data_IF_241094769379
#
_entry.id   IF_241094769379
#
_cell.length_a   1.000
_cell.length_b   1.000
_cell.length_c   1.000
_cell.angle_alpha   90.00
_cell.angle_beta   90.00
_cell.angle_gamma   90.00
#
_symmetry.space_group_name_H-M   'P 1'
#
loop_
_entity.id
_entity.type
_entity.pdbx_description
1 polymer ?
#
# COMPACT_ATOMS: atom_id res chain seq x y z
N UNK A 1 -17.62 18.25 -5.28
CA UNK A 1 -17.86 17.54 -6.42
C UNK A 1 -18.22 15.93 -5.62
N UNK A 2 -18.06 14.97 -6.60
CA UNK A 2 -18.51 13.55 -6.26
C UNK A 2 -16.73 13.09 -6.54
N UNK A 3 -16.81 12.27 -5.47
CA UNK A 3 -14.91 11.55 -5.69
C UNK A 3 -14.72 10.63 -6.54
N UNK A 4 -14.04 10.71 -7.55
CA UNK A 4 -13.87 10.11 -8.93
C UNK A 4 -12.60 9.52 -8.42
N UNK A 5 -12.29 7.82 -8.77
CA UNK A 5 -12.23 6.91 -8.35
C UNK A 5 -11.09 6.10 -10.00
N UNK A 6 -9.68 6.22 -9.70
CA UNK A 6 -9.37 5.83 -11.34
C UNK A 6 -8.09 4.55 -10.50
N UNK A 7 -8.34 3.39 -11.18
CA UNK A 7 -7.40 2.23 -11.48
C UNK A 7 -5.81 2.97 -12.39
N UNK A 8 -5.38 2.46 -11.04
CA UNK A 8 -3.79 2.97 -11.61
C UNK A 8 -2.97 1.84 -11.85
N UNK A 9 -3.08 0.47 -11.08
CA UNK A 9 -2.67 -0.45 -11.57
C UNK A 9 -3.79 -1.85 -10.69
N UNK A 10 -3.60 -3.09 -11.53
CA UNK A 10 -4.40 -4.02 -10.85
C UNK A 10 -3.35 -5.18 -11.18
N UNK A 11 -3.02 -6.60 -10.69
CA UNK A 11 -2.37 -7.29 -10.90
C UNK A 11 -2.65 -8.64 -9.78
N UNK A 12 -2.01 -9.75 -9.74
CA UNK A 12 -2.19 -10.91 -9.22
C UNK A 12 -1.25 -11.86 -8.87
N UNK A 13 -1.01 -11.96 -7.61
CA UNK A 13 0.42 -13.32 -7.56
C UNK A 13 -0.37 -14.59 -7.30
N UNK A 14 -0.34 -15.42 -8.66
CA UNK A 14 -0.27 -16.58 -8.08
C UNK A 14 0.14 -17.67 -7.07
N UNK A 15 -0.23 -18.55 -6.16
CA UNK A 15 0.18 -19.56 -5.87
C UNK A 15 0.09 -20.91 -6.74
N UNK A 16 1.05 -21.46 -6.59
CA UNK A 16 1.20 -22.98 -7.45
C UNK A 16 0.81 -23.89 -6.63
N UNK A 17 0.65 -24.00 -5.25
CA UNK A 17 0.58 -25.12 -4.43
C UNK A 17 -0.68 -25.41 -4.10
N UNK A 18 -1.26 -24.13 -4.21
CA UNK A 18 -3.02 -24.37 -3.56
C UNK A 18 -4.25 -23.55 -4.88
N UNK A 19 -3.20 -23.73 -6.14
CA UNK A 19 -3.97 -22.30 -7.36
C UNK A 19 -4.63 -21.29 -6.79
N UNK A 20 -4.33 -20.72 -5.55
CA UNK A 20 -5.43 -19.55 -5.47
C UNK A 20 -4.32 -18.27 -5.97
N UNK A 21 -4.59 -17.19 -5.70
CA UNK A 21 -4.18 -16.01 -5.99
C UNK A 21 -4.43 -14.51 -4.82
N UNK A 22 -3.79 -14.32 -4.74
CA UNK A 22 -3.39 -12.82 -4.19
C UNK A 22 -3.79 -11.87 -4.84
N UNK A 23 -5.12 -11.17 -4.64
CA UNK A 23 -5.20 -9.78 -5.86
C UNK A 23 -4.71 -8.30 -5.27
N UNK A 24 -4.55 -7.54 -6.14
CA UNK A 24 -4.26 -6.42 -5.57
C UNK A 24 -4.73 -5.28 -6.77
N UNK A 25 -5.44 -4.12 -5.72
CA UNK A 25 -6.44 -2.97 -6.66
C UNK A 25 -5.45 -1.51 -6.38
N UNK A 26 -5.06 -1.39 -7.48
CA UNK A 26 -4.58 0.38 -6.71
C UNK A 26 -5.47 1.50 -7.08
N UNK A 27 -6.45 2.17 -6.45
CA UNK A 27 -6.92 3.29 -7.10
C UNK A 27 -6.25 4.58 -6.49
N UNK A 28 -6.21 5.62 -7.09
CA UNK A 28 -6.35 6.91 -7.04
C UNK A 28 -7.58 7.49 -6.92
N UNK A 29 -7.78 7.97 -5.79
CA UNK A 29 -9.14 8.79 -5.12
C UNK A 29 -8.53 10.71 -5.38
N UNK A 30 -9.79 11.57 -5.73
CA UNK A 30 -10.06 12.53 -5.77
C UNK A 30 -10.14 12.90 -4.50
N UNK A 31 -10.77 12.64 -3.92
CA UNK A 31 -11.46 12.97 -2.45
C UNK A 31 -11.29 11.69 -1.75
N UNK A 32 -10.57 11.43 -0.48
CA UNK A 32 -9.83 10.08 0.49
C UNK A 32 -9.92 10.45 1.88
N UNK A 33 -10.50 10.17 2.55
CA UNK A 33 -10.02 10.20 4.12
C UNK A 33 -11.18 11.24 4.42
N UNK A 34 -10.97 11.32 6.07
CA UNK A 34 -11.72 12.76 6.75
C UNK A 34 -11.59 14.12 5.80
N UNK A 35 -10.68 14.53 5.04
CA UNK A 35 -10.53 15.90 4.96
C UNK A 35 -10.97 15.44 3.03
N UNK A 36 -11.23 14.73 2.85
CA UNK A 36 -11.64 14.74 1.14
C UNK A 36 -10.35 14.99 0.69
N UNK A 37 -9.12 14.78 0.44
CA UNK A 37 -7.98 15.00 -0.37
C UNK A 37 -7.80 14.25 -1.27
N UNK A 38 -6.93 14.35 -2.44
CA UNK A 38 -6.25 13.54 -3.10
C UNK A 38 -5.80 12.51 -2.19
N UNK A 39 -5.76 10.98 -2.56
CA UNK A 39 -4.77 9.77 -2.58
C UNK A 39 -4.76 8.65 -3.02
N UNK A 40 -4.52 8.03 -2.60
CA UNK A 40 -4.42 6.49 -3.00
C UNK A 40 -4.95 5.21 -2.07
N UNK A 41 -5.37 4.59 -2.51
CA UNK A 41 -6.19 2.90 -1.75
C UNK A 41 -5.47 2.04 -2.00
N UNK A 42 -5.17 0.88 -1.79
CA UNK A 42 -4.20 -0.07 -1.91
C UNK A 42 -5.20 -1.42 -1.64
N UNK A 43 -6.46 -2.10 -2.44
CA UNK A 43 -7.05 -3.10 -1.99
C UNK A 43 -6.50 -4.35 -1.85
N UNK A 44 -6.57 -5.10 -1.17
CA UNK A 44 -6.08 -6.34 -1.18
C UNK A 44 -6.90 -7.36 -0.13
N UNK A 45 -6.60 -8.45 -0.80
CA UNK A 45 -7.32 -9.68 0.17
C UNK A 45 -8.81 -8.84 1.23
N UNK A 46 -9.58 -8.11 0.48
CA UNK A 46 -10.54 -7.91 1.35
C UNK A 46 -10.65 -6.70 2.38
N UNK A 47 -8.93 -6.22 2.08
CA UNK A 47 -8.77 -5.42 3.06
C UNK A 47 -8.20 -3.91 2.10
N UNK A 48 -8.19 -2.99 2.88
CA UNK A 48 -8.16 -1.27 1.92
C UNK A 48 -6.51 -0.56 2.76
N UNK A 49 -5.63 0.00 2.51
CA UNK A 49 -4.63 0.61 2.72
C UNK A 49 -4.90 1.82 2.17
N UNK A 50 -5.07 2.84 3.00
CA UNK A 50 -5.68 4.51 2.50
C UNK A 50 -4.07 5.15 2.74
N UNK A 51 -3.62 5.38 2.06
CA UNK A 51 -2.68 6.75 1.58
C UNK A 51 -3.15 7.83 1.49
N UNK A 52 -3.26 8.86 2.71
CA UNK A 52 -4.27 10.29 2.86
C UNK A 52 -3.74 10.59 3.40
N UNK A 53 -3.48 12.34 3.22
CA UNK A 53 -2.67 13.08 4.09
C UNK A 53 -2.19 12.88 5.64
N UNK A 54 -2.86 13.43 6.27
CA UNK A 54 -2.96 13.35 7.58
C UNK A 54 -2.39 11.80 8.07
N UNK A 55 -3.62 10.55 7.62
CA UNK A 55 -2.33 9.55 8.31
C UNK A 55 -0.70 9.32 7.80
N UNK A 56 -0.40 9.63 6.51
CA UNK A 56 0.69 9.40 6.01
C UNK A 56 1.38 10.25 6.63
N UNK A 57 1.49 11.70 7.29
CA UNK A 57 2.06 12.97 7.76
C UNK A 57 2.49 12.13 9.03
N UNK A 58 1.64 11.23 10.04
CA UNK A 58 1.89 10.47 11.42
C UNK A 58 2.50 9.29 11.03
N UNK A 59 2.42 8.59 9.85
CA UNK A 59 3.71 7.50 9.86
C UNK A 59 4.75 8.30 9.26
N UNK A 60 4.99 9.50 8.62
CA UNK A 60 6.56 10.02 8.30
C UNK A 60 6.97 10.79 9.64
N UNK A 61 5.77 10.71 10.26
CA UNK A 61 6.67 11.58 11.63
C UNK A 61 7.35 10.19 12.66
N UNK A 62 6.77 9.01 12.14
CA UNK A 62 7.25 8.03 12.56
C UNK A 62 8.28 7.45 12.74
N UNK A 63 8.19 7.34 10.64
CA UNK A 63 9.13 7.09 10.10
C UNK A 63 10.66 8.03 10.67
N UNK A 64 10.49 8.94 10.41
CA UNK A 64 11.64 10.11 10.96
C UNK A 64 12.18 9.94 11.96
N UNK A 65 11.35 9.63 13.42
CA UNK A 65 11.42 9.02 14.77
C UNK A 65 12.37 8.02 14.94
N UNK A 66 12.01 7.55 14.02
CA UNK A 66 12.91 5.80 13.72
C UNK A 66 14.31 5.89 12.92
N UNK A 67 14.16 6.68 12.44
CA UNK A 67 15.41 7.42 11.36
C UNK A 67 15.10 5.92 10.41
N UNK A 68 14.39 5.88 9.48
CA UNK A 68 13.80 4.45 8.51
C UNK A 68 13.30 4.99 7.87
N UNK A 69 14.08 5.57 5.95
CA UNK A 69 13.00 5.45 4.92
C UNK A 69 12.19 4.72 4.26
N UNK A 70 11.91 3.62 4.88
CA UNK A 70 10.84 2.68 4.72
C UNK A 70 10.37 1.94 5.27
N UNK A 71 8.46 3.04 6.12
CA UNK A 71 7.74 2.38 7.29
C UNK A 71 6.93 1.50 6.98
N UNK A 72 7.31 0.03 7.32
CA UNK A 72 6.14 -0.81 7.39
C UNK A 72 4.72 -1.05 8.51
N UNK A 73 4.06 -0.61 7.63
CA UNK A 73 2.56 -0.88 8.38
C UNK A 73 2.16 -1.89 8.79
N UNK A 74 3.00 -2.16 10.12
CA UNK A 74 2.69 -3.38 10.74
C UNK A 74 1.69 -4.00 11.03
N UNK A 75 0.29 -3.00 11.39
CA UNK A 75 -0.97 -3.12 11.77
C UNK A 75 -2.05 -3.80 10.59
N UNK A 76 -1.22 -3.10 9.22
CA UNK A 76 -1.59 -2.94 8.08
C UNK A 76 -1.78 -4.70 7.08
N UNK A 77 -0.53 -4.77 7.64
CA UNK A 77 0.36 -6.06 7.19
C UNK A 77 0.33 -7.66 7.57
N UNK A 78 -0.44 -8.12 6.46
CA UNK A 78 -0.14 -9.78 6.85
C UNK A 78 1.36 -10.31 6.84
N UNK A 79 1.79 -10.58 8.00
CA UNK A 79 3.23 -10.86 7.85
C UNK A 79 3.18 -12.23 8.59
N UNK A 80 2.74 -13.04 8.98
CA UNK A 80 2.32 -14.51 10.07
C UNK A 80 3.20 -15.17 9.64
N UNK A 81 3.32 -15.42 8.42
CA UNK A 81 4.28 -16.73 7.62
C UNK A 81 5.41 -15.59 6.81
N UNK A 82 6.77 -16.58 6.98
CA UNK A 82 8.01 -15.85 5.95
C UNK A 82 7.86 -16.00 4.30
N UNK A 83 7.10 -17.43 4.13
CA UNK A 83 6.69 -17.85 2.64
C UNK A 83 5.67 -17.13 2.20
N UNK A 84 5.04 -16.65 2.58
CA UNK A 84 3.23 -15.81 2.04
C UNK A 84 3.33 -14.87 3.34
N UNK A 85 3.50 -13.65 2.19
CA UNK A 85 2.79 -12.31 2.96
C UNK A 85 2.59 -11.38 1.87
N UNK A 86 1.73 -10.54 2.70
CA UNK A 86 1.48 -8.92 2.27
C UNK A 86 2.02 -7.94 2.91
N UNK A 87 2.51 -7.17 2.72
CA UNK A 87 3.24 -5.99 3.42
C UNK A 87 3.26 -4.70 2.85
N UNK A 88 2.57 -3.95 3.62
CA UNK A 88 2.57 -2.00 2.98
C UNK A 88 3.33 -1.33 3.30
N UNK A 89 3.91 -0.81 2.40
CA UNK A 89 5.62 0.38 3.49
C UNK A 89 4.84 1.75 2.74
N UNK A 90 5.57 2.78 3.61
CA UNK A 90 5.18 4.26 3.11
C UNK A 90 6.46 4.36 2.74
N UNK A 91 6.92 5.04 1.46
CA UNK A 91 8.29 4.89 1.10
C UNK A 91 8.50 6.49 1.32
N UNK A 92 9.46 7.42 2.65
CA UNK A 92 9.91 8.50 2.26
C UNK A 92 10.74 8.91 1.57
N UNK A 93 10.27 10.39 0.85
CA UNK A 93 11.04 10.67 -0.35
C UNK A 93 10.49 11.82 -1.06
N UNK A 94 10.69 12.40 -2.39
CA UNK A 94 9.93 13.80 -3.18
C UNK A 94 10.34 12.87 -4.27
N UNK A 95 8.81 12.52 -4.76
CA UNK A 95 7.64 12.25 -4.02
C UNK A 95 7.48 10.95 -3.04
N UNK A 96 6.63 11.17 -2.20
CA UNK A 96 6.61 9.76 -0.88
C UNK A 96 5.46 8.81 -2.19
N UNK A 97 5.96 7.74 -1.07
CA UNK A 97 5.21 6.50 -1.88
C UNK A 97 4.46 5.84 -1.51
N UNK A 98 3.45 4.92 -1.83
CA UNK A 98 2.93 3.96 -1.03
C UNK A 98 3.66 2.92 -1.93
N UNK A 99 4.19 2.07 -1.26
CA UNK A 99 5.05 0.29 -1.34
C UNK A 99 3.69 -0.82 -0.78
N UNK A 100 3.45 -1.87 -2.01
CA UNK A 100 3.11 -2.83 -1.48
C UNK A 100 3.88 -4.22 -1.55
N UNK A 101 4.38 -5.03 -1.09
CA UNK A 101 5.09 -6.36 -1.16
C UNK A 101 4.06 -7.81 -1.26
N UNK A 102 3.78 -8.18 -1.95
CA UNK A 102 3.22 -9.69 -1.83
C UNK A 102 4.36 -10.87 -2.65
N UNK A 103 3.66 -11.96 -1.36
CA UNK A 103 4.54 -12.98 -1.90
C UNK A 103 3.21 -14.03 -1.66
N UNK A 104 3.52 -15.18 -2.74
CA UNK A 104 3.09 -16.71 -2.09
C UNK A 104 4.44 -17.45 -2.05
N UNK A 105 3.89 -18.68 -1.58
CA UNK A 105 4.64 -19.48 -1.37
C UNK A 105 5.59 -19.91 -2.48
N UNK A 106 4.99 -20.36 -3.58
CA UNK A 106 5.53 -20.77 -5.15
C UNK A 106 6.13 -19.43 -6.04
N UNK A 107 6.05 -17.94 -5.22
CA UNK A 107 6.74 -16.87 -5.86
C UNK A 107 7.53 -16.34 -5.39
N UNK A 108 8.57 -15.22 -6.32
CA UNK A 108 9.61 -14.47 -5.40
C UNK A 108 8.64 -12.98 -5.36
N UNK A 109 9.06 -12.61 -4.40
CA UNK A 109 8.16 -11.22 -3.81
C UNK A 109 8.11 -10.34 -4.91
N UNK A 110 6.87 -9.56 -5.05
CA UNK A 110 6.20 -9.27 -6.08
C UNK A 110 6.10 -7.45 -5.43
N UNK A 111 7.28 -6.48 -6.01
CA UNK A 111 7.20 -5.54 -4.95
C UNK A 111 6.98 -4.39 -6.41
N UNK A 112 5.88 -3.45 -5.97
CA UNK A 112 5.30 -2.51 -6.60
C UNK A 112 5.14 -1.04 -5.93
N UNK A 113 5.22 -0.15 -6.44
CA UNK A 113 5.59 0.99 -5.69
C UNK A 113 4.46 2.32 -6.69
N UNK A 114 3.78 3.51 -5.93
CA UNK A 114 2.73 4.63 -6.62
C UNK A 114 3.20 5.77 -5.65
N UNK A 115 3.43 6.93 -6.52
CA UNK A 115 3.86 8.07 -5.95
C UNK A 115 2.10 8.55 -5.33
N UNK A 116 2.37 9.03 -4.10
CA UNK A 116 1.65 9.65 -3.42
C UNK A 116 1.32 10.98 -4.15
N UNK A 117 0.10 11.33 -4.44
CA UNK A 117 -0.20 13.38 -5.21
C UNK A 117 -0.55 14.43 -3.75
N UNK A 118 0.40 13.82 -2.79
CA UNK A 118 0.38 15.07 -2.28
C UNK A 118 2.20 15.09 -1.52
N UNK A 119 2.43 16.25 -0.58
CA UNK A 119 3.91 16.02 0.00
C UNK A 119 2.89 16.20 1.60
N UNK A 120 3.88 16.09 2.59
CA UNK A 120 3.65 15.96 3.85
C UNK A 120 4.96 16.42 4.61
#
# INVERSE_FOLDING_TARGET
>A
MANVKTVLDQWSVKDLEDNSSINVLVEGCTELGNNAQPGVQIICMGHYVTYEPNIVEQWAYKAGKQGISEYLLEDKSWTFHEDQYVKYFLVLGSPLKARIIVKTRSSKPNTREYDLPFEV
#
